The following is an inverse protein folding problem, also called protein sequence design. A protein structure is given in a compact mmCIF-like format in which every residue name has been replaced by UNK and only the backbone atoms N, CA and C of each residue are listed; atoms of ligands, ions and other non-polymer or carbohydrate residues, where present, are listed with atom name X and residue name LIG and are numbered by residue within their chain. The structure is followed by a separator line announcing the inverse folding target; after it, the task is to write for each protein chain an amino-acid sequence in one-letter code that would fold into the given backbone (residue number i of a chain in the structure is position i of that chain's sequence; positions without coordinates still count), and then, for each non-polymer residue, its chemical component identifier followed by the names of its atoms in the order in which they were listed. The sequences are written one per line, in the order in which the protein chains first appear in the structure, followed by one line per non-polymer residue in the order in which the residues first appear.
data_IF_890012226056
#
_entry.id   IF_890012226056
#
_cell.length_a   1.000
_cell.length_b   1.000
_cell.length_c   1.000
_cell.angle_alpha   90.00
_cell.angle_beta   90.00
_cell.angle_gamma   90.00
#
_symmetry.space_group_name_H-M   'P 1'
#
loop_
_entity.id
_entity.type
_entity.pdbx_description
1 polymer ?
#
# COMPACT_ATOMS: atom_id res chain seq x y z
N UNK A 1 13.64 -4.08 -8.88
CA UNK A 1 13.25 -3.85 -7.83
C UNK A 1 14.05 -3.29 -6.37
N UNK A 2 13.56 -2.38 -5.87
CA UNK A 2 14.28 -1.50 -4.46
C UNK A 2 13.59 -1.94 -3.49
N UNK A 3 13.92 -2.27 -2.42
CA UNK A 3 13.27 -2.19 -1.17
C UNK A 3 14.06 -1.53 -0.11
N UNK A 4 14.57 -0.26 -0.71
CA UNK A 4 14.92 0.87 0.00
C UNK A 4 14.16 2.18 0.13
N UNK A 5 14.01 2.54 -1.46
CA UNK A 5 13.20 3.45 -2.23
C UNK A 5 11.91 3.58 -1.86
N UNK A 6 11.73 4.61 -0.82
CA UNK A 6 10.93 5.35 0.21
C UNK A 6 9.68 5.48 -0.98
N UNK A 7 8.35 6.01 -0.49
CA UNK A 7 7.55 6.35 -0.98
C UNK A 7 7.68 8.32 -0.62
N UNK A 8 8.12 8.38 0.23
CA UNK A 8 8.98 10.06 0.79
C UNK A 8 9.70 10.35 -0.40
N UNK A 9 10.44 10.17 -0.60
CA UNK A 9 11.43 9.77 -1.51
C UNK A 9 11.14 9.59 -3.07
N UNK A 10 9.66 9.16 -2.91
CA UNK A 10 9.06 9.05 -4.29
C UNK A 10 8.22 10.40 -4.72
N UNK A 11 7.85 10.86 -3.44
CA UNK A 11 6.56 11.87 -3.42
C UNK A 11 8.27 13.28 -3.72
N UNK A 12 9.25 13.21 -3.30
CA UNK A 12 10.16 14.32 -3.44
C UNK A 12 10.75 14.00 -4.77
N UNK A 13 11.13 13.23 -5.17
CA UNK A 13 12.21 12.96 -6.48
C UNK A 13 11.54 11.90 -7.46
N UNK A 14 10.45 12.29 -8.34
CA UNK A 14 9.26 11.03 -8.93
C UNK A 14 10.17 10.23 -9.66
N UNK A 15 10.08 9.09 -9.81
CA UNK A 15 10.57 8.49 -11.02
C UNK A 15 10.21 7.48 -11.06
N UNK A 16 9.07 7.77 -12.19
CA UNK A 16 7.78 6.78 -12.70
C UNK A 16 8.22 5.24 -13.27
N UNK A 17 9.19 5.09 -13.14
CA UNK A 17 9.78 3.72 -13.54
C UNK A 17 10.46 2.65 -12.49
N UNK A 18 10.62 3.60 -11.18
CA UNK A 18 11.15 2.50 -10.60
C UNK A 18 10.30 1.43 -9.64
N UNK A 19 10.13 -0.18 -9.83
CA UNK A 19 10.02 -1.20 -8.88
C UNK A 19 10.55 -0.95 -7.80
N UNK A 20 9.55 -1.22 -7.08
CA UNK A 20 9.67 -1.00 -5.25
C UNK A 20 8.75 -2.58 -4.77
N UNK A 21 8.96 -2.92 -3.91
CA UNK A 21 8.30 -2.93 -2.70
C UNK A 21 8.14 -2.77 -1.75
N UNK A 22 6.73 -2.58 -1.52
CA UNK A 22 6.31 -1.61 0.05
C UNK A 22 5.44 -2.49 0.98
N UNK A 23 5.99 -2.29 2.19
CA UNK A 23 4.86 -2.76 3.36
C UNK A 23 4.22 -1.61 3.60
N UNK A 24 3.34 -1.40 3.99
CA UNK A 24 2.13 -0.52 4.77
C UNK A 24 1.26 -0.51 5.42
N UNK A 25 0.54 0.08 6.38
CA UNK A 25 -0.20 -0.14 7.37
C UNK A 25 -1.41 0.45 6.69
N UNK A 26 -2.44 0.01 6.50
CA UNK A 26 -3.49 0.35 5.63
C UNK A 26 -4.35 1.32 7.04
N UNK A 27 -4.02 2.98 6.47
CA UNK A 27 -5.21 4.04 7.47
C UNK A 27 -6.20 4.35 6.70
N UNK A 28 -6.70 4.27 5.77
CA UNK A 28 -8.26 4.10 4.73
C UNK A 28 -8.49 3.96 3.82
N UNK A 29 -9.24 3.23 3.29
CA UNK A 29 -9.99 2.81 2.69
C UNK A 29 -11.02 3.78 1.88
N UNK A 30 -11.00 3.25 1.06
CA UNK A 30 -12.46 4.34 -0.09
C UNK A 30 -12.84 3.44 -1.82
N UNK A 31 -14.55 3.16 -1.80
CA UNK A 31 -14.53 2.65 -2.65
C UNK A 31 -15.22 3.83 -3.40
N UNK A 32 -14.90 3.27 -5.05
CA UNK A 32 -15.74 4.28 -5.86
C UNK A 32 -16.46 2.76 -6.99
N UNK A 33 -17.41 3.41 -7.08
CA UNK A 33 -18.64 2.83 -8.40
C UNK A 33 -18.28 3.58 -9.42
N UNK A 34 -17.89 3.08 -10.52
CA UNK A 34 -17.95 3.74 -12.12
C UNK A 34 -17.90 3.05 -12.98
N UNK A 35 -18.86 3.15 -14.13
CA UNK A 35 -18.87 2.10 -15.45
C UNK A 35 -19.18 0.71 -15.24
N UNK A 36 -19.56 0.17 -14.24
CA UNK A 36 -20.02 -1.13 -14.28
C UNK A 36 -18.66 -1.46 -13.33
N UNK A 37 -17.85 -1.24 -12.74
CA UNK A 37 -16.87 -1.69 -11.90
C UNK A 37 -16.55 -0.44 -10.50
N UNK A 38 -15.98 -1.51 -9.50
CA UNK A 38 -15.55 -0.66 -8.02
C UNK A 38 -14.16 -0.69 -8.16
N UNK A 39 -13.66 0.03 -7.90
CA UNK A 39 -12.58 0.51 -7.18
C UNK A 39 -12.29 0.45 -6.22
N UNK A 40 -11.27 -0.06 -5.34
CA UNK A 40 -10.60 0.51 -3.98
C UNK A 40 -9.71 0.90 -3.71
N UNK A 41 -9.58 2.09 -2.89
CA UNK A 41 -8.48 2.43 -2.93
C UNK A 41 -8.00 2.28 -1.21
N UNK A 42 -6.49 2.17 -1.82
CA UNK A 42 -6.05 1.82 -0.09
C UNK A 42 -5.14 2.68 0.16
N UNK A 43 -5.12 3.68 0.75
CA UNK A 43 -4.48 4.80 1.74
C UNK A 43 -3.43 3.81 2.64
N UNK A 44 -2.20 3.82 2.38
CA UNK A 44 -1.02 2.91 3.52
C UNK A 44 -0.26 4.13 3.85
N UNK A 45 -0.03 4.40 5.35
CA UNK A 45 1.42 4.64 5.67
C UNK A 45 2.65 3.24 5.52
N UNK A 46 3.93 3.87 4.99
CA UNK A 46 5.17 2.82 4.93
C UNK A 46 5.61 2.42 5.86
N UNK A 47 6.09 1.60 5.88
CA UNK A 47 6.58 0.33 7.05
C UNK A 47 8.17 0.16 6.63
N UNK A 48 9.17 0.62 7.03
CA UNK A 48 10.47 0.59 6.40
C UNK A 48 10.91 -0.52 6.79
N UNK A 49 10.89 -1.66 6.37
CA UNK A 49 11.33 -3.00 6.64
C UNK A 49 13.24 -3.10 7.39
N UNK A 50 13.01 -3.74 8.16
CA UNK A 50 13.98 -3.98 9.36
C UNK A 50 15.07 -4.14 8.44
N UNK A 51 15.12 -5.16 7.09
CA UNK A 51 16.18 -5.96 6.61
C UNK A 51 15.99 -5.38 5.36
N UNK A 52 16.47 -4.98 4.05
CA UNK A 52 16.38 -4.61 3.05
C UNK A 52 16.94 -5.65 2.01
N UNK A 53 16.31 -6.19 1.09
CA UNK A 53 16.00 -6.65 -0.25
C UNK A 53 15.34 -8.03 0.49
N UNK A 54 15.65 -9.13 -0.64
CA UNK A 54 14.42 -10.56 -0.39
C UNK A 54 14.15 -10.89 0.68
N UNK A 55 15.25 -11.30 1.47
CA UNK A 55 15.40 -11.69 2.54
C UNK A 55 14.19 -10.88 4.23
N UNK A 56 13.70 -9.73 3.26
CA UNK A 56 12.71 -9.17 4.36
C UNK A 56 11.68 -9.83 4.16
N UNK A 57 11.02 -10.65 3.19
CA UNK A 57 9.64 -11.17 3.59
C UNK A 57 9.76 -12.78 3.68
N UNK A 58 11.14 -13.11 3.73
CA UNK A 58 11.49 -14.49 3.87
C UNK A 58 10.96 -15.19 5.75
N UNK A 59 10.86 -14.37 6.43
CA UNK A 59 9.82 -14.97 7.99
C UNK A 59 8.90 -13.81 7.74
N UNK A 60 7.52 -14.56 8.26
CA UNK A 60 6.58 -13.98 9.23
C UNK A 60 6.38 -13.89 10.39
N UNK A 61 5.78 -12.51 11.17
CA UNK A 61 5.80 -11.21 10.46
C UNK A 61 6.81 -10.33 10.31
N UNK A 62 6.77 -9.97 8.67
CA UNK A 62 7.62 -8.91 8.10
C UNK A 62 7.98 -8.00 9.17
N UNK A 63 9.60 -8.05 9.80
CA UNK A 63 10.13 -6.91 10.93
C UNK A 63 10.20 -5.33 9.93
N UNK A 64 9.46 -4.72 10.39
CA UNK A 64 9.80 -3.28 10.08
C UNK A 64 10.36 -2.21 11.12
N UNK A 65 11.30 -1.04 10.65
CA UNK A 65 11.64 0.26 11.86
C UNK A 65 11.41 1.01 11.89
N UNK A 66 10.70 1.50 10.91
CA UNK A 66 10.23 2.88 11.01
C UNK A 66 8.96 2.88 10.21
N UNK A 67 8.06 3.67 10.61
CA UNK A 67 6.78 4.47 9.52
C UNK A 67 6.99 5.74 9.55
N UNK A 68 7.99 6.82 9.31
CA UNK A 68 7.86 8.15 8.88
C UNK A 68 8.44 8.21 7.44
N UNK A 69 8.16 7.56 7.08
CA UNK A 69 8.87 7.15 5.55
C UNK A 69 7.89 7.13 4.47
N UNK A 70 6.70 8.20 4.30
CA UNK A 70 5.48 8.21 3.94
C UNK A 70 4.13 7.58 3.38
N UNK A 71 3.48 7.91 2.74
CA UNK A 71 2.74 7.25 2.03
C UNK A 71 2.52 6.49 0.65
N UNK A 72 1.66 5.81 0.40
CA UNK A 72 1.23 5.12 -0.84
C UNK A 72 -0.19 4.67 -0.73
N UNK A 73 -0.46 4.96 -2.34
CA UNK A 73 -1.61 4.27 -2.19
C UNK A 73 -1.72 3.18 -3.28
N UNK A 74 -2.82 2.38 -3.38
CA UNK A 74 -2.92 1.22 -4.77
C UNK A 74 -4.38 1.25 -4.86
N UNK A 75 -4.66 1.10 -6.05
CA UNK A 75 -6.03 1.10 -6.28
C UNK A 75 -6.12 -0.15 -6.88
N UNK A 76 -7.27 -1.09 -6.57
CA UNK A 76 -7.90 -2.20 -6.73
C UNK A 76 -8.97 -2.23 -7.37
N UNK A 77 -8.98 -2.67 -9.27
CA UNK A 77 -10.39 -2.68 -9.92
C UNK A 77 -10.79 -3.68 -10.11
N UNK A 78 -12.44 -4.24 -9.10
CA UNK A 78 -12.87 -5.52 -9.42
C UNK A 78 -13.99 -4.83 -10.16
N UNK A 79 -14.19 -6.59 -11.08
CA UNK A 79 -15.49 -6.26 -11.90
C UNK A 79 -16.39 -7.01 -11.34
N UNK A 80 -17.71 -5.74 -10.84
CA UNK A 80 -18.23 -6.32 -9.93
C UNK A 80 -19.42 -5.37 -9.40
N UNK A 81 -20.72 -5.09 -10.08
CA UNK A 81 -21.69 -4.45 -9.78
C UNK A 81 -22.03 -3.27 -9.30
N UNK A 82 -21.97 -2.17 -9.48
CA UNK A 82 -21.99 -0.53 -8.68
C UNK A 82 -22.30 -1.19 -7.00
N UNK A 83 -23.65 -1.57 -6.84
CA UNK A 83 -24.43 -1.79 -5.87
C UNK A 83 -23.74 -2.52 -4.82
N UNK A 84 -22.57 -3.31 -5.12
CA UNK A 84 -21.26 -3.92 -4.35
C UNK A 84 -20.40 -3.04 -3.37
N UNK A 85 -20.42 -1.65 -4.19
CA UNK A 85 -19.44 -1.12 -3.31
C UNK A 85 -19.88 -0.68 -1.90
N UNK A 86 -20.86 -0.63 -1.36
CA UNK A 86 -21.09 -0.26 0.07
C UNK A 86 -20.79 -1.43 0.87
N UNK A 87 -21.09 -2.40 0.55
CA UNK A 87 -20.57 -4.13 0.81
C UNK A 87 -19.41 -3.88 0.91
N UNK A 88 -18.44 -3.66 -0.08
CA UNK A 88 -17.18 -3.66 -0.26
C UNK A 88 -16.54 -3.02 1.25
N UNK A 89 -16.66 -1.46 1.06
CA UNK A 89 -16.40 -0.62 1.81
C UNK A 89 -16.78 -0.82 2.97
N UNK A 90 -17.69 -1.66 4.07
CA UNK A 90 -18.19 -2.15 4.93
C UNK A 90 -17.13 -3.27 5.72
N UNK A 91 -16.81 -4.15 4.32
CA UNK A 91 -15.69 -4.99 4.58
C UNK A 91 -14.67 -4.74 5.03
N UNK A 92 -14.20 -3.32 4.70
CA UNK A 92 -12.57 -2.80 4.67
C UNK A 92 -12.26 -1.93 5.97
N UNK A 93 -13.65 -1.48 6.59
CA UNK A 93 -13.69 -0.30 7.37
C UNK A 93 -13.29 -0.71 8.66
N UNK A 94 -13.23 -2.13 8.42
CA UNK A 94 -12.67 -2.95 9.99
C UNK A 94 -11.60 -3.92 9.55
N UNK A 95 -10.43 -3.08 9.75
CA UNK A 95 -8.98 -3.66 10.85
C UNK A 95 -7.97 -3.20 10.05
N UNK A 96 -6.75 -3.20 11.24
CA UNK A 96 -5.24 -2.50 11.07
C UNK A 96 -5.12 -3.72 10.31
N UNK A 97 -5.06 -3.44 8.68
CA UNK A 97 -4.35 -4.69 7.82
C UNK A 97 -2.88 -3.93 7.41
N UNK A 98 -2.16 -4.83 7.05
CA UNK A 98 -1.10 -4.39 6.65
C UNK A 98 -0.82 -5.09 5.29
N UNK A 99 -0.18 -3.91 4.20
CA UNK A 99 -0.29 -4.67 3.02
C UNK A 99 1.36 -4.73 2.39
N UNK A 100 1.47 -5.80 1.76
CA UNK A 100 2.69 -5.97 1.36
C UNK A 100 2.39 -5.83 -0.17
N UNK A 101 3.15 -4.93 -0.95
CA UNK A 101 2.92 -4.66 -2.57
C UNK A 101 4.21 -4.22 -3.20
N UNK A 102 4.02 -5.22 -4.58
CA UNK A 102 5.08 -4.99 -5.65
C UNK A 102 4.15 -4.21 -6.65
N UNK A 103 5.46 -3.38 -7.66
CA UNK A 103 5.01 -2.29 -8.37
C UNK A 103 5.50 -1.26 -8.63
N UNK A 104 4.89 -0.61 -10.09
CA UNK A 104 5.72 0.71 -10.54
C UNK A 104 5.32 2.01 -9.86
N UNK A 105 6.35 2.64 -9.37
CA UNK A 105 5.45 4.24 -8.84
C UNK A 105 4.77 4.76 -10.58
N UNK A 106 3.79 5.24 -10.59
CA UNK A 106 3.06 5.61 -11.35
C UNK A 106 2.45 7.01 -11.53
N UNK A 107 2.84 7.79 -10.39
CA UNK A 107 2.44 9.30 -10.07
C UNK A 107 2.21 9.40 -8.37
N UNK A 108 1.89 10.44 -8.46
CA UNK A 108 1.79 11.31 -7.01
C UNK A 108 0.04 11.64 -7.04
N UNK A 109 -0.79 11.30 -5.91
CA UNK A 109 -1.77 11.80 -5.49
C UNK A 109 -1.72 12.25 -4.29
N UNK A 110 -2.76 13.54 -4.14
CA UNK A 110 -3.18 13.88 -2.62
C UNK A 110 -4.37 13.33 -2.30
N UNK A 111 -4.49 12.09 -1.02
CA UNK A 111 -5.15 11.23 -0.61
C UNK A 111 -5.52 11.93 0.99
N UNK A 112 -6.86 11.97 1.32
CA UNK A 112 -6.71 11.96 2.80
C UNK A 112 -6.04 13.26 3.43
N UNK A 113 -5.64 14.40 2.44
CA UNK A 113 -4.68 15.54 3.19
C UNK A 113 -3.22 14.73 3.09
N UNK A 114 -3.05 13.48 2.72
CA UNK A 114 -1.69 12.96 2.56
C UNK A 114 -1.03 12.96 1.06
N UNK A 115 -0.14 13.58 0.56
CA UNK A 115 0.80 13.51 -0.59
C UNK A 115 1.30 12.37 -0.26
N UNK A 116 1.07 11.27 -1.48
CA UNK A 116 1.36 10.02 -1.65
C UNK A 116 1.70 9.41 -2.77
N UNK A 117 2.58 8.12 -3.08
CA UNK A 117 3.02 7.91 -4.46
C UNK A 117 2.05 6.87 -4.46
N UNK A 118 1.69 6.95 -5.81
CA UNK A 118 0.31 5.85 -6.27
C UNK A 118 1.52 4.34 -6.73
N UNK A 119 0.97 3.55 -6.23
CA UNK A 119 1.74 2.31 -6.99
C UNK A 119 0.71 1.63 -8.07
N UNK A 120 1.29 1.35 -8.97
CA UNK A 120 0.77 0.30 -10.35
C UNK A 120 0.84 -0.67 -9.38
N UNK A 121 0.17 -1.32 -9.05
CA UNK A 121 0.58 -2.97 -8.30
C UNK A 121 0.67 -3.79 -9.10
N UNK A 122 1.10 -4.62 -8.95
CA UNK A 122 1.81 -5.59 -9.90
C UNK A 122 1.50 -7.30 -9.14
N UNK A 123 1.93 -6.85 -7.66
CA UNK A 123 1.45 -7.73 -6.96
C UNK A 123 1.04 -7.36 -5.56
N UNK A 124 0.14 -7.97 -4.78
CA UNK A 124 -0.18 -7.92 -3.75
C UNK A 124 -0.70 -8.67 -2.70
N UNK A 125 -0.44 -8.47 -1.47
CA UNK A 125 -0.70 -9.35 -0.01
C UNK A 125 -1.28 -8.65 0.88
N UNK A 126 -2.36 -9.03 1.98
CA UNK A 126 -2.77 -8.47 2.99
C UNK A 126 -2.96 -9.34 3.92
N UNK A 127 -3.25 -9.14 5.48
CA UNK A 127 -3.44 -9.73 6.26
C UNK A 127 -3.00 -8.72 7.46
N UNK A 128 -3.55 -9.24 8.35
CA UNK A 128 -3.90 -8.45 10.30
C UNK A 128 -1.76 -8.83 10.54
N UNK A 129 -1.78 -9.68 11.11
CA UNK A 129 -0.22 -9.83 11.07
C UNK A 129 0.97 -9.96 10.36
N UNK A 130 0.67 -9.36 8.85
CA UNK A 130 1.82 -9.44 8.15
C UNK A 130 2.93 -8.45 8.63
N UNK A 131 2.96 -7.71 9.53
CA UNK A 131 4.13 -6.80 9.99
C UNK A 131 3.71 -7.02 11.52
N UNK A 132 5.42 -7.00 11.80
CA UNK A 132 5.81 -6.31 13.56
C UNK A 132 6.91 -5.62 13.56
N UNK A 133 6.94 -4.54 14.33
CA UNK A 133 8.15 -3.55 14.75
C UNK A 133 8.68 -4.48 15.16
N UNK A 134 10.69 -4.14 14.64
CA UNK A 134 11.41 -4.65 15.37
C UNK A 134 11.84 -3.63 16.33
N UNK A 135 11.82 -4.93 17.43
CA UNK A 135 12.09 -4.24 18.65
C UNK A 135 13.77 -4.69 19.07
N UNK A 136 14.44 -3.64 18.80
CA UNK A 136 15.91 -3.42 18.96
C UNK A 136 16.28 -3.70 20.52
#
# INVERSE_FOLDING_TARGET
MDWSYTPLEAVQNPNSRRTVVWLGRVESVATRAEGGKVTVEWLCRHLEFAVRGPGAIASAPVQFRSSESGYFVINLVLDVPAEAAADLEAQFEVTERYVLAAGHISGMVNVAGHAAAFLATEAMTQADDLGKESTN
#
